data_IF_869013084118
#
_entry.id   IF_869013084118
#
_cell.length_a   1.000
_cell.length_b   1.000
_cell.length_c   1.000
_cell.angle_alpha   90.00
_cell.angle_beta   90.00
_cell.angle_gamma   90.00
#
_symmetry.space_group_name_H-M   'P 1'
#
loop_
_entity.id
_entity.type
_entity.pdbx_description
1 polymer ?
#
# COMPACT_ATOMS: atom_id res chain seq x y z
N UNK A 1 36.63 -4.40 5.16
CA UNK A 1 35.67 -3.26 5.79
C UNK A 1 34.32 -4.05 5.76
N UNK A 2 33.67 -3.50 7.14
CA UNK A 2 32.42 -4.61 8.35
C UNK A 2 31.13 -4.43 7.09
N UNK A 3 30.90 -5.18 5.88
CA UNK A 3 29.68 -5.52 5.66
C UNK A 3 28.32 -6.44 6.46
N UNK A 4 29.34 -6.39 8.09
CA UNK A 4 28.61 -7.27 9.04
C UNK A 4 27.51 -6.28 9.32
N UNK A 5 27.53 -4.84 9.45
CA UNK A 5 27.27 -4.02 10.40
C UNK A 5 25.68 -3.03 9.78
N UNK A 6 25.68 -3.29 8.24
CA UNK A 6 24.93 -2.49 7.36
C UNK A 6 23.73 -3.04 7.49
N UNK A 7 24.26 -4.89 6.79
CA UNK A 7 22.82 -5.71 7.34
C UNK A 7 22.12 -5.88 8.57
N UNK A 8 22.83 -6.04 9.42
CA UNK A 8 22.37 -5.86 11.33
C UNK A 8 21.69 -4.45 11.17
N UNK A 9 22.01 -3.31 10.34
CA UNK A 9 21.37 -2.11 10.93
C UNK A 9 19.70 -2.34 10.16
N UNK A 10 19.99 -2.18 8.99
CA UNK A 10 18.92 -2.33 8.07
C UNK A 10 17.58 -3.92 8.70
N UNK A 11 18.41 -5.12 8.93
CA UNK A 11 17.17 -6.02 9.17
C UNK A 11 16.92 -5.39 10.99
N UNK A 12 18.03 -5.09 11.47
CA UNK A 12 17.64 -4.18 12.96
C UNK A 12 16.35 -2.82 13.00
N UNK A 13 16.12 -2.10 11.77
CA UNK A 13 15.19 -1.25 11.43
C UNK A 13 14.08 -1.69 11.03
N UNK A 14 14.07 -2.64 10.13
CA UNK A 14 12.89 -3.68 9.96
C UNK A 14 12.76 -4.63 10.88
N UNK A 15 13.46 -4.80 12.05
CA UNK A 15 13.24 -5.40 13.10
C UNK A 15 12.37 -4.81 14.38
N UNK A 16 12.31 -3.29 14.09
CA UNK A 16 11.84 -2.23 14.82
C UNK A 16 9.89 -1.97 14.47
N UNK A 17 10.30 -2.18 13.38
CA UNK A 17 8.96 -1.90 12.46
C UNK A 17 8.14 -4.04 12.44
N UNK A 18 8.97 -4.74 12.76
CA UNK A 18 8.02 -6.00 12.52
C UNK A 18 8.55 -5.46 14.12
N UNK A 19 6.44 -6.30 14.24
CA UNK A 19 5.56 -6.14 15.27
C UNK A 19 6.18 -7.27 16.55
N UNK A 20 6.34 -6.77 17.82
CA UNK A 20 6.87 -7.42 18.81
C UNK A 20 6.02 -8.66 19.13
N UNK A 21 7.13 -9.76 19.10
CA UNK A 21 5.22 -10.94 19.73
C UNK A 21 4.62 -10.51 20.55
N UNK A 22 3.20 -10.61 20.13
CA UNK A 22 2.66 -10.69 21.38
C UNK A 22 2.46 -11.48 22.80
N UNK A 23 2.91 -10.72 23.35
CA UNK A 23 2.70 -10.53 24.81
C UNK A 23 1.05 -10.20 24.94
N UNK A 24 0.90 -11.28 25.87
CA UNK A 24 -0.84 -10.72 26.21
C UNK A 24 -0.47 -9.88 27.11
N UNK A 25 -1.01 -8.89 26.65
CA UNK A 25 -1.43 -7.46 27.81
C UNK A 25 -3.06 -7.52 27.90
N UNK A 26 -3.55 -7.87 29.40
CA UNK A 26 -4.61 -7.35 29.63
C UNK A 26 -5.01 -6.01 29.40
N UNK A 27 -6.35 -5.78 28.41
CA UNK A 27 -7.12 -4.45 28.35
C UNK A 27 -8.18 -4.36 29.18
N UNK A 28 -7.90 -3.93 30.26
CA UNK A 28 -8.82 -2.79 31.15
C UNK A 28 -8.20 -1.35 30.50
N UNK A 29 -9.44 -1.00 29.08
CA UNK A 29 -9.68 0.71 29.06
C UNK A 29 -11.26 1.02 29.89
N UNK A 30 -10.79 1.62 30.48
CA UNK A 30 -12.63 2.13 31.18
C UNK A 30 -12.81 3.23 30.12
N UNK A 31 -14.46 3.04 29.84
CA UNK A 31 -15.02 3.25 28.83
C UNK A 31 -15.38 4.90 28.45
N UNK A 32 -14.30 5.90 29.33
CA UNK A 32 -14.80 6.95 29.85
C UNK A 32 -13.43 7.62 29.17
N UNK A 33 -12.21 7.31 28.83
CA UNK A 33 -11.02 8.05 28.99
C UNK A 33 -10.83 8.18 26.97
N UNK A 34 -10.69 9.37 27.16
CA UNK A 34 -10.18 10.11 26.14
C UNK A 34 -8.66 9.43 25.72
N UNK A 35 -8.65 9.53 24.16
CA UNK A 35 -7.19 8.99 23.53
C UNK A 35 -6.87 10.56 22.99
N UNK A 36 -5.72 10.60 22.79
CA UNK A 36 -4.75 11.63 22.75
C UNK A 36 -4.86 11.86 21.04
N UNK A 37 -4.13 10.31 20.55
CA UNK A 37 -4.30 10.61 19.35
C UNK A 37 -5.97 10.07 18.12
N UNK A 38 -7.13 9.38 19.01
CA UNK A 38 -8.66 9.34 18.50
C UNK A 38 -9.51 11.13 18.82
N UNK A 39 -9.28 11.11 19.78
CA UNK A 39 -10.41 12.57 20.21
C UNK A 39 -9.87 13.54 20.20
N UNK A 40 -9.03 14.23 20.41
CA UNK A 40 -8.15 15.46 20.68
C UNK A 40 -6.73 16.18 19.89
N UNK A 41 -6.36 14.86 19.10
CA UNK A 41 -5.15 15.10 18.11
C UNK A 41 -5.58 16.12 16.92
N UNK A 42 -6.84 14.84 16.29
CA UNK A 42 -7.70 15.68 15.37
C UNK A 42 -8.23 17.24 15.58
N UNK A 43 -8.61 17.82 16.59
CA UNK A 43 -9.37 19.20 17.13
C UNK A 43 -7.91 20.17 17.28
N UNK A 44 -6.84 19.39 17.78
CA UNK A 44 -5.57 20.28 17.41
C UNK A 44 -4.88 20.44 16.53
N UNK A 45 -4.69 19.79 15.41
CA UNK A 45 -4.72 19.65 14.10
C UNK A 45 -5.21 20.68 13.07
N UNK A 46 -6.19 20.67 13.02
CA UNK A 46 -7.53 20.87 12.19
C UNK A 46 -7.33 22.77 12.71
N UNK A 47 -7.33 23.10 14.07
CA UNK A 47 -7.66 24.65 14.64
C UNK A 47 -6.37 25.21 14.92
N UNK A 48 -5.18 23.88 15.48
CA UNK A 48 -4.32 25.13 16.40
C UNK A 48 -2.77 24.99 15.54
N UNK A 49 -2.93 23.90 14.85
CA UNK A 49 -1.45 23.37 14.37
C UNK A 49 -1.05 24.14 13.13
N UNK A 50 -1.70 24.71 12.34
CA UNK A 50 -1.49 25.85 11.96
C UNK A 50 -0.66 26.71 12.22
N UNK A 51 -0.71 27.21 13.46
CA UNK A 51 0.16 28.19 14.25
C UNK A 51 1.35 27.80 15.15
N UNK A 52 0.61 26.65 15.88
CA UNK A 52 1.60 26.22 17.24
C UNK A 52 1.81 24.24 17.09
N UNK A 53 1.85 24.27 15.51
CA UNK A 53 2.35 22.43 14.76
C UNK A 53 4.00 22.72 14.92
N UNK A 54 3.94 21.31 14.96
CA UNK A 54 5.67 21.22 14.69
C UNK A 54 6.44 21.74 13.52
N UNK A 55 6.47 21.80 12.85
CA UNK A 55 6.75 22.67 11.61
C UNK A 55 6.51 24.43 11.66
N UNK A 56 6.17 24.94 12.56
CA UNK A 56 6.19 26.52 12.45
C UNK A 56 7.48 26.84 13.44
N UNK A 57 8.81 27.04 12.63
CA UNK A 57 9.64 27.78 12.80
C UNK A 57 9.28 28.61 14.07
N UNK A 58 8.96 29.68 13.70
CA UNK A 58 8.66 30.76 14.29
C UNK A 58 6.92 30.93 15.52
N UNK A 59 7.11 29.78 16.06
CA UNK A 59 5.23 29.33 16.47
C UNK A 59 4.65 30.90 17.61
N UNK A 60 3.63 31.06 17.10
CA UNK A 60 3.30 32.47 17.94
C UNK A 60 3.36 32.08 19.45
N UNK A 61 3.94 33.34 19.96
CA UNK A 61 4.55 33.11 21.46
C UNK A 61 5.79 31.44 22.00
N UNK A 62 6.17 31.57 20.69
CA UNK A 62 6.81 30.29 21.28
C UNK A 62 6.43 28.79 21.21
N UNK A 63 5.01 28.68 21.30
CA UNK A 63 4.26 27.86 21.95
C UNK A 63 4.01 26.96 20.52
N UNK A 64 4.55 25.10 20.93
CA UNK A 64 4.23 24.23 19.96
C UNK A 64 3.53 23.15 20.66
N UNK A 65 1.77 22.87 20.56
CA UNK A 65 1.13 22.26 21.13
C UNK A 65 1.35 20.74 20.69
N UNK A 66 2.03 20.08 19.64
CA UNK A 66 1.83 19.16 19.48
C UNK A 66 2.58 17.78 20.20
N UNK A 67 3.29 17.96 21.33
CA UNK A 67 3.91 17.76 22.49
C UNK A 67 4.16 17.99 23.42
N UNK A 68 3.95 17.28 24.70
CA UNK A 68 3.83 17.45 26.38
C UNK A 68 4.42 18.31 26.64
N UNK A 69 6.37 18.31 26.50
CA UNK A 69 7.36 18.93 26.99
C UNK A 69 6.85 20.52 26.75
N UNK A 70 6.65 20.53 25.57
CA UNK A 70 6.16 22.02 24.98
C UNK A 70 4.93 22.53 25.62
N UNK A 71 4.10 21.95 25.51
CA UNK A 71 2.45 22.44 25.73
C UNK A 71 2.59 22.33 27.10
N UNK A 72 3.41 21.96 28.37
CA UNK A 72 3.66 22.40 30.06
C UNK A 72 4.45 23.17 30.31
N UNK A 73 5.15 23.46 29.49
CA UNK A 73 6.41 25.09 29.48
C UNK A 73 6.04 26.10 29.74
N UNK A 74 6.55 26.66 30.52
CA UNK A 74 6.09 27.80 30.87
C UNK A 74 6.37 28.88 29.43
N UNK A 75 5.21 30.37 29.22
CA UNK A 75 5.16 30.52 28.55
C UNK A 75 5.61 32.29 28.29
N UNK A 76 6.97 32.49 27.84
CA UNK A 76 7.60 33.43 27.84
C UNK A 76 8.96 33.62 29.59
N UNK A 77 9.82 34.41 29.19
CA UNK A 77 10.37 34.83 30.27
C UNK A 77 9.71 35.48 31.01
N UNK A 78 9.84 35.13 32.56
CA UNK A 78 9.15 35.43 34.04
C UNK A 78 7.54 35.48 33.84
N UNK A 79 7.49 34.84 33.13
CA UNK A 79 5.46 34.74 32.89
C UNK A 79 5.40 33.00 33.64
N UNK A 80 4.66 32.77 35.13
CA UNK A 80 4.02 31.86 35.77
C UNK A 80 2.97 31.01 35.11
N UNK A 81 2.82 31.28 33.47
CA UNK A 81 1.77 30.41 32.89
C UNK A 81 2.09 29.27 31.91
N UNK A 82 1.42 28.18 31.47
CA UNK A 82 1.29 27.22 30.99
C UNK A 82 0.20 27.02 29.91
N UNK A 83 0.72 26.43 28.82
CA UNK A 83 -0.44 26.33 28.00
C UNK A 83 -1.43 25.18 28.07
N UNK A 84 -0.69 24.52 29.30
CA UNK A 84 -1.49 23.20 29.92
C UNK A 84 -0.63 23.27 31.06
N UNK A 85 -1.65 22.78 32.08
CA UNK A 85 -1.84 22.60 33.18
C UNK A 85 -2.79 20.86 33.17
N UNK A 86 -1.46 20.00 33.58
CA UNK A 86 -2.36 18.32 33.28
C UNK A 86 -3.15 18.51 34.87
N UNK A 87 -4.15 18.13 34.70
CA UNK A 87 -5.54 18.11 35.85
C UNK A 87 -5.97 19.18 36.05
N UNK A 88 -5.78 20.36 35.73
CA UNK A 88 -6.85 21.80 35.86
C UNK A 88 -6.79 22.86 34.77
N UNK A 89 -7.80 22.69 34.11
CA UNK A 89 -8.56 23.15 32.41
C UNK A 89 -8.42 24.71 33.72
N UNK A 90 -8.92 25.32 34.64
CA UNK A 90 -9.19 26.69 34.77
C UNK A 90 -7.58 27.23 34.90
N UNK A 91 -6.30 26.36 35.04
CA UNK A 91 -4.93 26.83 35.40
C UNK A 91 -4.70 26.89 33.95
N UNK A 92 -5.06 25.96 32.85
CA UNK A 92 -4.64 26.14 31.78
C UNK A 92 -5.00 27.11 30.84
N UNK A 93 -3.89 27.71 30.21
CA UNK A 93 -3.90 29.12 29.48
C UNK A 93 -4.47 28.73 28.18
N UNK A 94 -4.90 27.80 27.68
CA UNK A 94 -5.05 26.70 26.42
C UNK A 94 -6.58 27.01 26.58
N UNK A 95 -7.78 26.87 27.83
CA UNK A 95 -8.52 26.45 28.14
C UNK A 95 -9.44 27.89 28.03
N UNK A 96 -8.58 28.79 28.85
CA UNK A 96 -8.73 30.33 28.75
C UNK A 96 -8.94 31.25 27.67
N UNK A 97 -8.26 30.86 26.99
CA UNK A 97 -8.40 31.54 25.57
C UNK A 97 -9.20 30.48 24.48
N UNK A 98 -9.57 29.43 24.24
CA UNK A 98 -10.48 28.72 23.60
C UNK A 98 -11.92 29.14 24.30
N UNK A 99 -12.16 29.72 25.46
CA UNK A 99 -13.64 29.67 26.25
C UNK A 99 -13.59 31.50 26.38
N UNK A 100 -12.54 32.34 25.79
CA UNK A 100 -12.93 33.65 26.13
C UNK A 100 -13.82 34.47 24.89
N UNK A 101 -14.50 35.46 25.68
CA UNK A 101 -15.21 35.73 24.85
C UNK A 101 -14.82 37.36 24.49
N UNK A 102 -13.05 37.20 24.77
CA UNK A 102 -12.73 38.51 23.97
C UNK A 102 -12.46 38.36 22.75
N UNK A 103 -12.16 39.42 21.69
CA UNK A 103 -11.65 38.59 20.02
C UNK A 103 -10.20 38.90 20.41
N UNK A 104 -9.74 39.53 21.48
CA UNK A 104 -7.97 39.58 21.27
C UNK A 104 -7.61 38.70 22.32
N UNK A 105 -8.16 38.12 22.77
CA UNK A 105 -7.55 36.73 23.30
C UNK A 105 -7.80 35.47 23.01
N UNK A 106 -9.63 35.39 22.04
CA UNK A 106 -9.27 34.00 21.61
C UNK A 106 -9.08 33.58 20.62
N UNK A 107 -9.06 31.87 20.77
CA UNK A 107 -8.05 31.30 20.02
C UNK A 107 -9.46 30.33 19.45
N UNK A 108 -8.96 29.57 18.29
CA UNK A 108 -8.12 30.20 17.46
C UNK A 108 -8.94 31.94 17.26
N UNK A 109 -7.77 32.39 16.56
CA UNK A 109 -8.46 34.03 16.17
C UNK A 109 -9.67 34.13 15.61
N UNK A 110 -10.67 34.96 15.79
CA UNK A 110 -11.47 35.23 15.14
C UNK A 110 -11.62 35.64 13.79
N UNK A 111 -10.80 36.21 13.45
CA UNK A 111 -10.39 36.28 11.45
C UNK A 111 -9.75 35.31 10.93
N UNK A 112 -9.35 34.26 11.50
CA UNK A 112 -8.96 33.10 11.19
C UNK A 112 -10.14 31.92 10.67
N UNK A 113 -9.97 31.47 9.74
CA UNK A 113 -10.78 30.30 9.12
C UNK A 113 -10.93 28.74 9.74
N UNK A 114 -10.81 28.97 11.25
CA UNK A 114 -10.53 27.72 11.94
C UNK A 114 -11.59 27.76 13.48
N UNK A 115 -12.54 27.25 13.90
CA UNK A 115 -13.46 27.44 14.56
C UNK A 115 -13.64 26.43 15.58
N UNK A 116 -13.61 26.25 16.63
CA UNK A 116 -14.24 24.88 17.40
C UNK A 116 -15.37 25.01 17.57
N UNK A 117 -15.52 24.06 17.58
CA UNK A 117 -17.75 23.75 18.03
C UNK A 117 -17.27 23.22 19.51
N UNK A 118 -18.86 23.80 20.39
CA UNK A 118 -19.24 23.46 21.56
C UNK A 118 -18.28 22.11 21.91
N UNK A 119 -18.62 20.73 21.41
CA UNK A 119 -18.70 19.43 21.39
C UNK A 119 -17.14 18.91 21.72
N UNK A 120 -16.08 20.00 20.92
CA UNK A 120 -14.86 20.24 20.80
C UNK A 120 -14.20 20.47 21.97
N UNK A 121 -14.50 22.40 22.23
CA UNK A 121 -14.12 22.62 23.55
C UNK A 121 -14.16 21.71 24.70
N UNK A 122 -15.25 21.24 24.87
CA UNK A 122 -15.92 20.16 26.18
C UNK A 122 -14.50 19.21 26.18
N UNK A 123 -14.07 18.15 24.67
CA UNK A 123 -13.69 17.16 24.21
C UNK A 123 -11.68 17.89 25.33
N UNK A 124 -11.55 18.54 24.75
CA UNK A 124 -10.22 19.46 25.05
C UNK A 124 -10.51 20.32 26.69
N UNK A 125 -11.27 20.23 27.49
CA UNK A 125 -11.61 20.65 28.30
C UNK A 125 -11.11 19.07 30.03
N UNK A 126 -12.35 18.20 29.01
CA UNK A 126 -12.39 16.60 29.62
C UNK A 126 -10.84 16.37 29.79
N UNK A 127 -10.30 16.22 28.59
CA UNK A 127 -8.69 15.80 28.67
C UNK A 127 -8.13 16.53 29.36
N UNK A 128 -7.88 17.91 29.45
CA UNK A 128 -6.70 18.55 30.05
C UNK A 128 -7.60 18.02 32.00
N UNK A 129 -8.50 17.66 32.41
CA UNK A 129 -8.66 17.32 33.32
C UNK A 129 -8.70 15.59 33.72
N UNK A 130 -8.13 14.83 32.75
CA UNK A 130 -7.73 13.87 32.85
C UNK A 130 -6.63 13.81 32.57
N UNK A 131 -5.72 14.96 33.02
CA UNK A 131 -4.59 14.79 32.78
C UNK A 131 -3.64 15.08 31.47
N UNK A 132 -4.20 15.47 30.77
CA UNK A 132 -3.59 16.32 29.49
C UNK A 132 -2.62 15.37 28.86
N UNK A 133 -2.67 13.92 29.27
CA UNK A 133 -2.03 12.74 28.47
C UNK A 133 -1.89 12.84 26.78
N UNK A 134 -0.53 12.78 26.55
CA UNK A 134 -0.06 12.53 25.35
C UNK A 134 0.29 11.33 24.73
N UNK A 135 -0.20 11.26 23.94
CA UNK A 135 0.44 9.60 22.87
C UNK A 135 1.40 9.79 22.18
N UNK A 136 2.06 9.20 21.73
CA UNK A 136 3.01 8.93 20.92
C UNK A 136 2.69 8.70 19.54
N UNK A 137 2.86 9.07 17.99
CA UNK A 137 2.45 9.29 17.14
C UNK A 137 1.53 7.84 16.42
N UNK A 138 0.02 7.96 15.84
CA UNK A 138 -0.43 6.52 15.71
C UNK A 138 0.21 5.39 15.06
N UNK A 139 1.00 6.31 14.07
CA UNK A 139 1.36 5.15 13.24
C UNK A 139 2.53 4.17 14.05
N UNK A 140 3.04 4.40 14.83
CA UNK A 140 4.16 4.33 15.61
C UNK A 140 4.02 3.63 16.99
N UNK A 141 2.50 3.54 17.43
CA UNK A 141 2.29 2.92 18.49
C UNK A 141 2.28 1.26 18.44
N UNK A 142 2.49 0.04 19.19
CA UNK A 142 1.93 -0.66 19.26
C UNK A 142 1.13 -1.74 19.00
N UNK A 143 0.38 -1.97 18.12
CA UNK A 143 -1.04 -3.05 17.97
C UNK A 143 -1.29 -3.38 19.07
N UNK A 144 -2.49 -2.89 19.65
CA UNK A 144 -3.30 -3.80 20.95
C UNK A 144 -4.64 -4.43 20.08
N UNK A 145 -4.18 -5.95 20.24
CA UNK A 145 -5.18 -7.14 19.98
C UNK A 145 -6.56 -6.56 20.25
N UNK A 146 -7.71 -6.63 19.71
CA UNK A 146 -9.63 -6.81 19.76
C UNK A 146 -9.14 -7.79 20.70
N UNK A 147 -9.58 -8.38 22.29
CA UNK A 147 -9.47 -9.46 22.33
C UNK A 147 -11.23 -10.06 21.52
N UNK A 148 -10.70 -10.91 21.50
CA UNK A 148 -12.19 -11.76 21.06
C UNK A 148 -13.46 -10.83 20.02
N UNK A 149 -13.14 -9.95 19.37
CA UNK A 149 -13.35 -9.56 18.25
C UNK A 149 -13.16 -10.26 16.69
N UNK A 150 -14.59 -10.35 16.09
CA UNK A 150 -14.12 -10.35 14.58
C UNK A 150 -14.18 -9.48 13.87
N UNK A 151 -13.82 -9.68 12.86
CA UNK A 151 -14.35 -8.30 11.51
C UNK A 151 -16.03 -7.96 11.42
N UNK A 152 -17.03 -9.34 11.88
CA UNK A 152 -18.38 -9.10 11.49
C UNK A 152 -18.38 -8.59 12.73
N UNK A 153 -18.38 -8.89 13.59
CA UNK A 153 -18.18 -8.15 15.53
C UNK A 153 -18.35 -6.52 15.41
N UNK A 154 -16.99 -6.67 14.98
CA UNK A 154 -17.05 -4.77 15.00
C UNK A 154 -17.70 -4.34 13.88
N UNK A 155 -17.96 -4.58 12.57
CA UNK A 155 -19.04 -4.31 11.65
C UNK A 155 -19.93 -3.82 12.26
N UNK A 156 -20.62 -5.06 13.22
CA UNK A 156 -22.19 -5.37 13.60
C UNK A 156 -22.06 -3.74 14.59
N UNK A 157 -21.15 -3.77 15.39
CA UNK A 157 -20.88 -3.25 16.44
C UNK A 157 -21.29 -1.73 16.12
N UNK A 158 -20.73 -1.50 14.86
CA UNK A 158 -20.53 0.21 14.01
C UNK A 158 -22.11 -0.01 13.43
N UNK A 159 -22.58 -0.58 12.57
CA UNK A 159 -23.93 -0.71 12.36
C UNK A 159 -24.87 -0.55 13.38
N UNK A 160 -25.07 -1.13 14.15
CA UNK A 160 -25.74 -0.53 15.51
C UNK A 160 -26.03 0.48 15.99
N UNK A 161 -25.17 0.95 16.17
CA UNK A 161 -24.88 2.39 16.43
C UNK A 161 -25.22 3.62 15.54
N UNK A 162 -25.84 3.39 14.09
CA UNK A 162 -25.90 3.87 13.08
C UNK A 162 -27.63 3.09 13.21
N UNK A 163 -27.97 2.58 13.21
CA UNK A 163 -29.38 1.95 13.17
C UNK A 163 -29.70 0.91 11.76
N UNK A 164 -28.36 0.68 11.46
CA UNK A 164 -28.20 0.00 10.42
C UNK A 164 -28.37 -1.75 10.41
N UNK A 165 -29.12 -2.37 9.17
CA UNK A 165 -28.94 -3.75 9.61
C UNK A 165 -28.07 -3.92 8.49
N UNK A 166 -27.25 -5.38 8.75
CA UNK A 166 -26.34 -6.12 7.51
C UNK A 166 -27.47 -6.50 6.27
N UNK A 167 -27.29 -6.41 5.42
CA UNK A 167 -27.72 -7.46 4.25
C UNK A 167 -28.32 -8.71 4.24
N UNK A 168 -28.81 -9.32 4.16
CA UNK A 168 -29.46 -11.02 4.52
C UNK A 168 -28.08 -11.64 3.06
N UNK A 169 -27.25 -12.24 3.84
CA UNK A 169 -26.64 -13.27 2.87
C UNK A 169 -26.82 -13.16 1.23
N UNK A 170 -26.10 -13.57 0.58
CA UNK A 170 -26.05 -13.89 -0.86
C UNK A 170 -26.37 -15.08 -1.21
N UNK A 171 -26.99 -15.60 -2.36
CA UNK A 171 -27.24 -16.75 -2.84
C UNK A 171 -25.65 -17.24 -3.12
N UNK A 172 -26.43 -18.48 -3.08
CA UNK A 172 -25.04 -19.04 -4.06
C UNK A 172 -24.08 -19.12 -4.93
N UNK A 173 -24.89 -18.48 -5.78
CA UNK A 173 -24.34 -18.73 -7.28
C UNK A 173 -23.80 -17.48 -7.04
N UNK A 174 -24.40 -15.99 -6.68
CA UNK A 174 -23.96 -15.13 -6.34
C UNK A 174 -22.70 -15.17 -5.64
N UNK A 175 -22.57 -15.73 -4.16
CA UNK A 175 -21.67 -16.08 -3.40
C UNK A 175 -19.98 -16.54 -4.11
N UNK A 176 -20.49 -17.92 -5.25
CA UNK A 176 -19.38 -17.86 -6.30
C UNK A 176 -18.68 -17.02 -6.79
N UNK A 177 -19.76 -16.48 -7.59
CA UNK A 177 -19.21 -15.62 -8.57
C UNK A 177 -18.58 -14.25 -7.88
N UNK A 178 -18.89 -13.84 -6.91
CA UNK A 178 -18.24 -12.78 -6.12
C UNK A 178 -16.72 -13.59 -5.20
N UNK A 179 -16.78 -14.34 -4.78
CA UNK A 179 -15.58 -15.06 -4.48
C UNK A 179 -14.53 -15.12 -5.76
N UNK A 180 -14.76 -15.97 -6.84
CA UNK A 180 -14.02 -16.18 -7.11
C UNK A 180 -13.60 -14.70 -8.46
N UNK A 181 -14.25 -13.93 -8.60
CA UNK A 181 -13.86 -12.74 -9.39
C UNK A 181 -12.95 -11.97 -8.06
N UNK A 182 -13.16 -11.92 -6.51
CA UNK A 182 -12.52 -11.17 -6.02
C UNK A 182 -10.95 -12.07 -6.14
N UNK A 183 -10.99 -13.19 -5.97
CA UNK A 183 -9.35 -13.60 -5.81
C UNK A 183 -8.43 -13.99 -7.01
N UNK A 184 -9.65 -13.94 -8.20
CA UNK A 184 -8.73 -14.69 -9.41
C UNK A 184 -9.29 -13.42 -10.48
N UNK A 185 -10.07 -12.60 -10.02
CA UNK A 185 -10.17 -11.65 -11.20
C UNK A 185 -11.20 -12.04 -12.43
N UNK A 186 -11.14 -13.36 -12.05
CA UNK A 186 -12.30 -13.87 -13.24
C UNK A 186 -13.67 -15.11 -12.66
N UNK A 187 -14.64 -14.75 -14.00
CA UNK A 187 -15.87 -15.39 -13.62
C UNK A 187 -15.36 -17.05 -13.01
N UNK A 188 -16.62 -17.53 -12.38
CA UNK A 188 -16.06 -19.32 -12.06
C UNK A 188 -16.83 -19.68 -13.55
N UNK A 189 -16.12 -20.92 -13.86
CA UNK A 189 -16.48 -21.52 -14.73
C UNK A 189 -18.09 -22.40 -14.69
N UNK A 190 -19.04 -22.66 -15.85
CA UNK A 190 -19.99 -23.19 -15.43
C UNK A 190 -20.36 -24.72 -14.73
N UNK A 191 -19.30 -25.58 -15.09
CA UNK A 191 -18.89 -26.81 -14.52
C UNK A 191 -18.64 -26.73 -13.03
N UNK A 192 -17.74 -25.10 -12.54
CA UNK A 192 -17.62 -25.04 -11.14
C UNK A 192 -19.26 -24.53 -10.52
N UNK A 193 -19.87 -23.55 -11.15
CA UNK A 193 -21.30 -23.10 -10.43
C UNK A 193 -21.71 -24.23 -10.34
N UNK A 194 -21.99 -25.05 -11.53
CA UNK A 194 -22.77 -26.83 -11.21
C UNK A 194 -22.62 -27.36 -10.29
N UNK A 195 -21.39 -27.84 -9.99
CA UNK A 195 -20.36 -28.32 -8.79
C UNK A 195 -20.83 -27.62 -7.60
N UNK A 196 -20.79 -26.28 -7.18
CA UNK A 196 -20.96 -26.05 -6.41
C UNK A 196 -22.59 -25.66 -5.85
N UNK A 197 -23.06 -25.21 -6.53
CA UNK A 197 -24.62 -25.67 -6.47
C UNK A 197 -24.76 -27.17 -5.95
N UNK A 198 -24.75 -27.75 -6.25
CA UNK A 198 -25.27 -29.17 -5.71
C UNK A 198 -24.52 -29.69 -4.33
N UNK A 199 -23.58 -29.17 -4.31
CA UNK A 199 -22.36 -29.16 -3.21
C UNK A 199 -23.15 -28.81 -1.53
N UNK A 200 -23.81 -29.56 -1.17
CA UNK A 200 -24.59 -29.32 0.51
C UNK A 200 -23.85 -29.28 1.63
N UNK A 201 -22.34 -29.46 1.46
CA UNK A 201 -21.51 -29.78 2.92
C UNK A 201 -21.47 -28.39 3.11
N UNK A 202 -21.40 -28.29 4.99
CA UNK A 202 -21.23 -27.17 5.57
C UNK A 202 -19.84 -26.20 5.06
N UNK A 203 -18.44 -26.95 4.72
CA UNK A 203 -17.91 -26.39 4.60
C UNK A 203 -17.23 -26.07 3.04
N UNK A 204 -18.16 -26.69 1.85
CA UNK A 204 -18.47 -26.32 0.54
C UNK A 204 -17.67 -24.91 0.15
N UNK A 205 -18.05 -23.92 0.76
CA UNK A 205 -17.79 -22.77 0.46
C UNK A 205 -15.85 -22.35 0.86
N UNK A 206 -15.94 -22.82 2.01
CA UNK A 206 -14.42 -22.54 2.55
C UNK A 206 -13.95 -23.75 1.72
N UNK A 207 -14.21 -24.81 0.86
CA UNK A 207 -12.94 -25.43 0.02
C UNK A 207 -12.95 -24.55 -0.95
N UNK A 208 -14.01 -23.96 -1.73
CA UNK A 208 -13.75 -23.00 -2.98
C UNK A 208 -12.88 -22.07 -2.27
N UNK A 209 -12.98 -21.70 -1.71
CA UNK A 209 -11.91 -20.32 -1.24
C UNK A 209 -10.40 -20.82 -1.21
N UNK A 210 -10.51 -21.94 -0.63
CA UNK A 210 -9.04 -22.38 -0.14
C UNK A 210 -8.69 -23.05 -1.42
N UNK A 211 -9.64 -23.80 -2.60
CA UNK A 211 -8.72 -24.20 -4.07
C UNK A 211 -8.38 -22.92 -4.85
N UNK A 212 -9.39 -21.51 -4.38
CA UNK A 212 -8.89 -20.65 -5.34
C UNK A 212 -7.86 -20.09 -4.99
N UNK A 213 -7.58 -19.97 -3.89
CA UNK A 213 -6.44 -19.19 -3.00
C UNK A 213 -5.21 -19.74 -3.61
N UNK A 214 -4.99 -20.95 -3.92
CA UNK A 214 -3.70 -21.59 -4.33
C UNK A 214 -3.57 -22.02 -5.74
N UNK A 215 -4.64 -20.90 -6.47
CA UNK A 215 -4.48 -20.92 -8.20
C UNK A 215 -3.42 -19.84 -8.10
N UNK A 216 -2.82 -20.09 -9.67
CA UNK A 216 -2.03 -19.04 -10.19
C UNK A 216 -2.49 -17.79 -10.45
N UNK A 217 -3.87 -17.93 -10.72
CA UNK A 217 -4.79 -17.10 -11.37
C UNK A 217 -5.08 -15.77 -10.03
N UNK A 218 -5.09 -16.28 -8.38
CA UNK A 218 -4.78 -15.79 -7.59
C UNK A 218 -4.34 -14.75 -7.33
N UNK A 219 -3.07 -15.86 -7.51
CA UNK A 219 -1.52 -15.41 -7.66
C UNK A 219 -1.13 -14.07 -8.01
N UNK A 220 -1.57 -14.09 -9.57
CA UNK A 220 -1.77 -13.20 -10.45
C UNK A 220 -2.68 -12.14 -9.91
N UNK A 221 -3.67 -12.05 -9.64
CA UNK A 221 -4.40 -11.11 -9.33
C UNK A 221 -3.97 -10.37 -8.04
N UNK A 222 -3.40 -10.81 -6.98
CA UNK A 222 -3.10 -10.42 -5.68
C UNK A 222 -1.87 -9.75 -6.03
N UNK A 223 -0.78 -9.82 -6.89
CA UNK A 223 0.05 -9.24 -7.65
C UNK A 223 0.18 -7.93 -7.88
N UNK A 224 -1.39 -7.68 -8.83
CA UNK A 224 -1.43 -6.54 -9.34
C UNK A 224 -1.02 -5.18 -8.62
N UNK A 225 -1.38 -4.78 -7.39
CA UNK A 225 -1.42 -3.93 -6.32
C UNK A 225 0.20 -3.60 -5.86
N UNK A 226 0.88 -4.85 -6.12
CA UNK A 226 1.93 -5.19 -5.69
C UNK A 226 2.40 -4.57 -6.87
N UNK A 227 2.95 -5.13 -7.81
CA UNK A 227 3.35 -4.44 -8.97
C UNK A 227 3.36 -3.30 -9.49
N UNK A 228 1.86 -2.43 -8.71
CA UNK A 228 1.94 -1.08 -9.20
C UNK A 228 2.39 -0.27 -8.26
N UNK A 229 2.49 -0.53 -6.87
CA UNK A 229 3.05 -0.04 -5.94
C UNK A 229 4.81 0.00 -6.04
N UNK A 230 5.28 -1.23 -6.70
CA UNK A 230 6.66 -1.19 -7.02
C UNK A 230 6.94 -0.53 -8.33
N UNK A 231 5.86 0.16 -9.26
CA UNK A 231 6.10 0.96 -10.15
C UNK A 231 6.54 -0.44 -11.31
N UNK A 232 6.31 -1.46 -11.34
CA UNK A 232 6.92 -2.75 -12.50
C UNK A 232 7.01 -1.96 -13.96
N UNK A 233 7.67 -1.96 -14.62
CA UNK A 233 7.77 -1.74 -16.26
C UNK A 233 8.80 -2.69 -16.73
N UNK A 234 8.75 -3.13 -17.58
CA UNK A 234 9.44 -3.66 -18.92
C UNK A 234 10.15 -2.63 -19.61
N UNK A 235 9.62 -1.15 -19.77
CA UNK A 235 10.50 -0.18 -20.20
C UNK A 235 11.24 0.50 -19.29
N UNK A 236 11.55 1.48 -19.39
CA UNK A 236 12.91 2.34 -18.95
C UNK A 236 12.01 3.69 -18.29
N UNK A 237 10.90 4.41 -19.24
CA UNK A 237 10.32 5.40 -18.26
C UNK A 237 10.74 6.17 -19.13
N UNK A 238 10.73 7.95 -18.77
CA UNK A 238 10.98 9.02 -19.49
C UNK A 238 10.30 9.14 -21.03
N UNK A 239 10.76 10.39 -21.85
CA UNK A 239 10.44 10.69 -22.97
C UNK A 239 11.08 9.17 -24.16
N UNK A 240 12.36 8.70 -23.59
CA UNK A 240 12.67 7.56 -24.48
C UNK A 240 12.42 6.32 -23.35
N UNK A 241 11.33 5.49 -23.76
CA UNK A 241 10.70 4.87 -23.17
C UNK A 241 11.13 3.24 -23.47
N UNK A 242 12.44 3.03 -23.55
CA UNK A 242 13.20 1.80 -24.32
C UNK A 242 12.93 0.51 -23.70
N UNK A 243 12.84 -0.54 -24.41
CA UNK A 243 12.97 -2.03 -23.45
C UNK A 243 13.65 -2.04 -22.44
N UNK A 244 13.32 -2.75 -21.13
CA UNK A 244 13.99 -3.82 -20.70
C UNK A 244 13.31 -4.63 -19.86
N UNK A 245 14.40 -5.48 -19.69
CA UNK A 245 13.74 -7.02 -18.81
C UNK A 245 13.65 -7.09 -17.34
N UNK A 246 12.48 -6.67 -16.72
CA UNK A 246 12.60 -6.82 -15.44
C UNK A 246 11.32 -8.05 -14.87
N UNK A 247 10.43 -8.58 -16.18
CA UNK A 247 9.95 -9.93 -15.91
C UNK A 247 10.20 -10.71 -15.08
N UNK A 248 11.52 -11.45 -14.80
CA UNK A 248 11.91 -12.10 -13.97
C UNK A 248 11.59 -11.75 -12.71
N UNK A 249 11.66 -10.61 -12.32
CA UNK A 249 11.70 -10.03 -10.79
C UNK A 249 9.82 -10.49 -10.86
N UNK A 250 8.91 -9.92 -11.97
CA UNK A 250 7.26 -10.08 -11.87
C UNK A 250 7.36 -11.49 -11.47
N UNK A 251 8.07 -12.47 -12.09
CA UNK A 251 7.90 -13.70 -11.82
C UNK A 251 7.92 -14.58 -10.47
N UNK A 252 9.26 -13.57 -9.80
CA UNK A 252 9.74 -14.16 -8.47
C UNK A 252 8.29 -13.48 -7.34
N UNK A 253 7.61 -12.28 -7.82
CA UNK A 253 6.81 -11.67 -6.88
C UNK A 253 5.50 -12.58 -6.92
N UNK A 254 5.18 -13.17 -8.13
CA UNK A 254 3.85 -14.28 -8.59
C UNK A 254 4.44 -15.53 -7.76
N UNK A 255 5.29 -15.88 -7.78
CA UNK A 255 5.73 -17.55 -7.30
C UNK A 255 5.84 -17.05 -5.87
N UNK A 256 6.14 -15.51 -4.92
CA UNK A 256 6.05 -15.76 -3.81
C UNK A 256 4.52 -15.46 -3.16
N UNK A 257 3.65 -14.68 -3.84
CA UNK A 257 2.16 -14.91 -3.62
C UNK A 257 1.42 -16.46 -4.06
N UNK A 258 2.06 -17.33 -4.79
CA UNK A 258 1.41 -18.49 -5.15
C UNK A 258 2.12 -19.50 -4.07
N UNK A 259 3.40 -19.45 -3.50
CA UNK A 259 3.90 -19.84 -2.30
C UNK A 259 3.44 -19.96 -0.89
N UNK A 260 2.84 -18.55 -0.91
CA UNK A 260 2.68 -17.87 0.24
C UNK A 260 3.61 -17.38 1.30
N UNK A 261 4.58 -17.08 0.44
CA UNK A 261 5.54 -16.82 1.41
C UNK A 261 5.27 -15.82 2.16
N UNK A 262 6.31 -15.87 3.75
CA UNK A 262 6.01 -15.28 4.54
C UNK A 262 6.47 -13.37 3.95
N UNK A 263 5.57 -12.18 4.78
CA UNK A 263 5.59 -11.20 4.46
C UNK A 263 7.16 -10.61 5.18
N UNK A 264 7.44 -11.30 6.04
CA UNK A 264 8.96 -10.62 6.59
C UNK A 264 10.30 -10.80 5.80
N UNK A 265 10.07 -12.49 5.24
CA UNK A 265 11.17 -12.62 4.44
C UNK A 265 10.41 -11.96 2.95
N UNK A 266 9.80 -12.00 2.34
CA UNK A 266 9.54 -11.35 1.13
C UNK A 266 9.85 -9.59 0.91
N UNK A 267 9.70 -9.18 1.98
CA UNK A 267 10.56 -7.64 2.61
C UNK A 267 12.02 -7.55 2.60
N UNK A 268 12.60 -8.53 3.56
CA UNK A 268 13.57 -8.45 3.77
C UNK A 268 14.28 -8.99 2.22
N UNK A 269 13.87 -9.86 1.74
CA UNK A 269 14.32 -10.24 0.38
C UNK A 269 14.60 -9.25 -0.95
N UNK A 270 13.42 -8.74 -0.61
CA UNK A 270 13.43 -7.17 -2.22
C UNK A 270 14.52 -6.14 -1.48
N UNK A 271 14.09 -5.60 -0.41
CA UNK A 271 15.16 -4.50 0.37
C UNK A 271 16.66 -4.82 0.03
N UNK A 272 16.59 -6.27 0.33
CA UNK A 272 18.50 -6.81 0.83
C UNK A 272 18.72 -7.82 0.68
N UNK A 273 17.69 -8.87 -0.53
CA UNK A 273 18.07 -10.36 -0.32
C UNK A 273 19.61 -10.43 -1.31
N UNK A 274 20.30 -9.65 -2.05
CA UNK A 274 21.64 -9.88 -2.22
C UNK A 274 22.74 -9.33 -0.97
N UNK A 275 22.01 -8.99 -0.16
CA UNK A 275 22.95 -8.79 1.34
C UNK A 275 23.11 -9.84 1.93
N UNK A 276 22.78 -10.83 1.89
CA UNK A 276 21.85 -11.98 2.89
C UNK A 276 23.02 -12.91 2.38
N UNK A 277 23.60 -13.55 3.69
CA UNK A 277 25.01 -14.52 3.77
C UNK A 277 24.26 -15.66 2.93
N UNK A 278 25.32 -15.85 2.13
CA UNK A 278 24.91 -16.80 1.14
C UNK A 278 23.57 -16.60 -0.24
N UNK A 279 23.46 -15.52 -0.13
CA UNK A 279 22.40 -15.20 -1.19
C UNK A 279 22.22 -15.98 -2.39
N UNK A 280 20.96 -16.39 -2.50
CA UNK A 280 20.50 -17.08 -3.49
C UNK A 280 20.14 -15.85 -4.62
N UNK A 281 20.72 -16.96 -5.97
CA UNK A 281 19.91 -16.35 -7.66
C UNK A 281 18.64 -15.60 -7.19
N UNK A 282 17.54 -16.54 -6.41
CA UNK A 282 16.44 -16.05 -6.41
C UNK A 282 16.38 -15.03 -5.55
N UNK A 283 16.96 -14.47 -4.47
CA UNK A 283 17.36 -13.75 -3.23
C UNK A 283 17.64 -12.44 -3.77
N UNK A 284 18.84 -12.69 -4.72
CA UNK A 284 19.15 -11.30 -5.65
C UNK A 284 18.00 -11.26 -6.56
N UNK A 285 17.71 -11.77 -7.12
CA UNK A 285 16.39 -11.50 -8.14
C UNK A 285 15.57 -10.75 -7.53
N UNK A 286 14.81 -10.82 -6.24
CA UNK A 286 13.79 -10.44 -5.78
C UNK A 286 14.58 -9.10 -5.49
N UNK A 287 15.44 -8.43 -5.50
CA UNK A 287 16.26 -7.05 -5.08
C UNK A 287 15.58 -5.98 -6.46
N UNK A 288 15.54 -6.84 -7.59
CA UNK A 288 14.81 -5.85 -8.33
C UNK A 288 13.73 -4.91 -7.89
N UNK A 289 12.82 -4.96 -7.18
CA UNK A 289 11.84 -3.69 -6.47
C UNK A 289 12.82 -2.73 -6.54
N UNK A 290 14.22 -3.05 -5.88
CA UNK A 290 14.41 -0.95 -5.91
C UNK A 290 15.10 -1.16 -7.32
N UNK A 291 14.95 -1.85 -8.00
CA UNK A 291 15.69 -1.55 -9.90
C UNK A 291 14.53 -1.25 -10.60
N UNK A 292 13.21 -1.06 -10.24
CA UNK A 292 11.74 -0.80 -11.00
C UNK A 292 11.64 0.99 -11.71
N UNK A 293 12.63 1.88 -10.78
CA UNK A 293 12.44 3.38 -10.86
C UNK A 293 13.06 3.82 -12.55
N UNK A 294 12.04 4.42 -13.25
CA UNK A 294 12.30 5.13 -14.41
C UNK A 294 13.97 5.57 -14.57
N UNK A 295 14.75 4.86 -15.23
CA UNK A 295 16.04 4.92 -16.12
C UNK A 295 16.40 5.77 -17.60
N UNK A 296 16.79 7.03 -17.27
CA UNK A 296 17.12 7.65 -18.60
C UNK A 296 18.46 7.55 -19.03
N UNK A 297 18.18 7.92 -20.67
CA UNK A 297 19.72 7.42 -21.42
C UNK A 297 19.51 9.03 -22.36
N UNK A 298 18.70 9.53 -22.39
CA UNK A 298 18.78 10.85 -23.04
C UNK A 298 19.70 11.45 -22.83
N UNK A 299 20.63 12.04 -23.88
CA UNK A 299 21.06 12.80 -24.60
C UNK A 299 21.51 14.51 -23.34
N UNK A 300 22.51 14.74 -23.08
CA UNK A 300 22.28 15.97 -22.14
C UNK A 300 22.39 16.11 -20.65
N UNK A 301 21.77 14.94 -20.56
CA UNK A 301 21.78 14.62 -18.88
C UNK A 301 22.43 14.87 -17.74
N UNK A 302 22.88 14.81 -16.84
CA UNK A 302 23.61 15.04 -16.14
C UNK A 302 23.45 13.50 -15.49
N UNK A 303 24.53 12.83 -15.42
CA UNK A 303 23.91 11.54 -14.41
C UNK A 303 24.15 11.35 -13.43
N UNK A 304 24.79 12.16 -12.22
CA UNK A 304 25.08 12.65 -10.93
C UNK A 304 23.57 12.80 -9.90
N UNK A 305 23.02 13.93 -11.13
CA UNK A 305 21.38 14.84 -10.89
C UNK A 305 20.67 13.17 -10.70
N UNK A 306 20.67 12.24 -12.02
CA UNK A 306 19.97 11.25 -12.06
C UNK A 306 20.30 10.23 -11.35
N UNK A 307 21.28 9.94 -10.48
CA UNK A 307 21.69 9.52 -9.59
C UNK A 307 20.92 9.44 -8.45
N UNK A 308 20.76 10.68 -7.72
CA UNK A 308 20.05 11.05 -6.78
C UNK A 308 18.80 11.28 -6.89
N UNK A 309 18.08 11.33 -8.04
CA UNK A 309 16.94 11.24 -8.37
C UNK A 309 16.16 9.78 -8.00
N UNK A 310 17.47 8.48 -8.58
CA UNK A 310 17.01 7.14 -8.10
C UNK A 310 16.90 6.56 -6.53
N UNK A 311 18.01 7.58 -6.11
CA UNK A 311 17.86 7.32 -5.15
C UNK A 311 16.73 7.98 -3.83
N UNK A 312 15.96 9.06 -4.20
CA UNK A 312 15.27 9.60 -3.67
C UNK A 312 13.90 8.72 -3.94
N UNK A 313 13.43 8.08 -5.39
CA UNK A 313 12.57 7.36 -5.57
C UNK A 313 12.59 6.01 -4.85
N UNK A 314 14.41 5.42 -4.60
CA UNK A 314 13.49 4.30 -3.80
C UNK A 314 13.53 4.47 -2.45
N UNK A 315 13.34 5.69 -1.69
CA UNK A 315 13.33 5.91 -0.50
C UNK A 315 11.97 6.41 -0.69
N UNK A 316 11.28 6.88 -1.20
CA UNK A 316 10.17 7.02 -1.43
C UNK A 316 9.39 6.11 -1.66
N UNK A 317 9.51 4.95 -2.25
CA UNK A 317 8.62 3.86 -2.55
C UNK A 317 8.76 3.06 -1.80
N UNK A 318 10.11 2.52 -1.17
CA UNK A 318 10.35 1.89 0.38
C UNK A 318 9.13 2.71 1.59
N UNK A 319 9.09 3.56 1.31
CA UNK A 319 8.73 4.24 2.89
C UNK A 319 6.73 4.10 2.42
N UNK A 320 6.51 4.42 1.21
CA UNK A 320 5.11 4.43 0.82
C UNK A 320 4.71 2.57 1.19
N UNK A 321 5.42 2.15 0.23
CA UNK A 321 4.93 0.28 0.04
C UNK A 321 4.88 -0.20 1.01
N UNK A 322 6.47 -0.44 1.68
CA UNK A 322 6.50 -1.24 3.20
C UNK A 322 6.20 -0.26 4.32
N UNK A 323 6.24 0.96 4.67
CA UNK A 323 5.96 1.79 5.52
C UNK A 323 4.86 2.52 6.02
N UNK A 324 3.98 2.73 4.48
CA UNK A 324 2.49 3.60 4.56
C UNK A 324 3.05 4.84 5.11
N UNK A 325 4.34 5.58 4.61
CA UNK A 325 4.68 6.64 4.79
C UNK A 325 5.10 7.83 3.26
N UNK A 326 4.38 9.22 3.67
CA UNK A 326 5.17 9.53 2.54
C UNK A 326 6.07 10.14 3.49
N UNK A 327 7.19 9.88 2.89
CA UNK A 327 8.51 10.42 3.18
C UNK A 327 9.17 11.45 2.65
N UNK A 328 8.67 11.48 1.20
CA UNK A 328 9.32 12.82 0.15
C UNK A 328 9.07 13.82 0.47
N UNK A 329 8.20 14.30 1.30
CA UNK A 329 8.08 15.48 2.09
C UNK A 329 9.25 16.30 2.64
N UNK A 330 9.78 15.18 3.22
CA UNK A 330 10.95 15.57 4.12
C UNK A 330 12.41 15.61 3.20
N UNK A 331 12.17 15.14 2.08
CA UNK A 331 13.34 16.04 1.17
C UNK A 331 13.71 17.11 1.22
N UNK A 332 12.67 18.54 1.34
CA UNK A 332 13.17 19.52 1.60
C UNK A 332 12.56 20.53 2.71
N UNK A 333 12.27 19.79 3.76
CA UNK A 333 11.94 20.23 5.01
C UNK A 333 10.89 19.07 5.77
N UNK A 334 11.14 19.39 7.07
CA UNK A 334 10.71 18.35 8.20
C UNK A 334 9.03 18.11 7.85
N UNK A 335 8.90 17.06 7.62
CA UNK A 335 7.67 16.25 7.12
C UNK A 335 6.56 17.34 8.05
N UNK A 336 5.08 17.52 7.16
CA UNK A 336 4.42 18.95 7.89
C UNK A 336 3.62 17.74 8.95
N UNK A 337 3.31 16.48 9.14
CA UNK A 337 2.24 15.72 9.87
C UNK A 337 2.94 14.83 10.62
N UNK A 338 3.44 14.03 9.84
CA UNK A 338 4.20 13.26 10.73
C UNK A 338 5.66 13.23 11.33
N UNK A 339 5.86 12.48 12.40
CA UNK A 339 7.12 12.54 12.91
C UNK A 339 8.56 12.47 12.56
N UNK A 340 8.81 13.21 10.87
CA UNK A 340 9.70 12.86 9.95
C UNK A 340 10.54 13.70 9.50
N UNK A 341 11.60 14.17 10.38
CA UNK A 341 12.79 15.03 10.17
C UNK A 341 13.32 14.92 8.55
N UNK A 342 14.13 16.50 7.91
CA UNK A 342 14.59 16.21 7.04
C UNK A 342 15.70 15.15 7.06
N UNK A 343 16.63 15.29 8.05
CA UNK A 343 17.69 14.85 8.53
C UNK A 343 17.54 12.93 8.70
N UNK A 344 16.48 12.76 8.74
CA UNK A 344 15.79 11.29 9.27
C UNK A 344 15.61 10.99 7.56
N UNK A 345 15.17 11.37 6.93
CA UNK A 345 15.16 11.50 5.06
C UNK A 345 16.56 11.37 4.87
N UNK A 346 17.40 12.17 5.22
CA UNK A 346 18.78 11.96 4.92
C UNK A 346 19.48 10.30 5.18
N UNK A 347 19.05 10.53 6.32
CA UNK A 347 20.02 8.53 7.01
C UNK A 347 18.90 7.96 6.15
N UNK A 348 17.88 8.03 6.06
CA UNK A 348 16.75 6.36 5.33
C UNK A 348 17.43 6.70 3.76
N UNK A 349 18.09 8.01 2.99
CA UNK A 349 18.35 8.06 1.56
C UNK A 349 19.85 7.18 1.84
N UNK A 350 20.72 7.23 2.92
CA UNK A 350 22.21 6.42 3.26
C UNK A 350 22.21 5.34 2.61
N UNK A 351 20.89 4.75 2.99
CA UNK A 351 20.89 3.26 2.77
C UNK A 351 20.75 3.05 0.97
N UNK A 352 20.57 3.55 0.60
CA UNK A 352 20.42 3.93 -1.10
C UNK A 352 21.60 4.13 -1.91
N UNK A 353 22.04 5.13 -1.06
CA UNK A 353 23.48 5.79 -2.06
C UNK A 353 24.66 4.97 -2.04
N UNK A 354 24.52 3.60 -1.60
CA UNK A 354 25.80 2.97 -1.71
C UNK A 354 25.50 2.47 -3.16
N UNK A 355 24.77 2.23 -3.63
CA UNK A 355 23.87 1.31 -4.67
C UNK A 355 25.52 1.76 -6.04
N UNK A 356 25.81 1.04 -6.49
CA UNK A 356 26.29 1.56 -8.11
C UNK A 356 26.19 1.36 -9.54
N UNK A 357 24.39 1.49 -9.49
CA UNK A 357 23.70 2.28 -10.63
C UNK A 357 24.12 3.46 -10.89
N UNK A 358 24.44 3.50 -11.95
CA UNK A 358 24.56 4.84 -12.51
C UNK A 358 23.20 5.47 -13.00
N UNK A 359 24.04 7.22 -12.84
CA UNK A 359 22.81 8.04 -13.23
C UNK A 359 22.10 7.84 -14.76
N UNK A 360 23.01 7.03 -15.86
CA UNK A 360 23.12 7.20 -16.75
C UNK A 360 22.15 5.93 -17.52
N UNK A 361 21.37 5.59 -17.79
CA UNK A 361 20.77 4.52 -18.58
C UNK A 361 21.29 3.88 -19.72
N UNK A 362 21.13 2.00 -20.01
CA UNK A 362 21.38 1.51 -21.07
C UNK A 362 20.30 1.78 -22.02
N UNK A 363 20.36 1.72 -23.12
CA UNK A 363 19.66 1.93 -24.21
C UNK A 363 19.07 0.62 -25.22
N UNK A 364 17.85 0.45 -24.97
CA UNK A 364 17.05 -0.87 -25.35
C UNK A 364 17.93 -2.24 -24.04
N UNK A 365 17.82 -1.85 -23.26
CA UNK A 365 18.55 -2.76 -22.18
C UNK A 365 18.56 -2.41 -20.39
N UNK A 366 18.85 -3.29 -19.70
CA UNK A 366 18.45 -3.05 -18.24
C UNK A 366 19.97 -2.50 -18.02
N UNK A 367 20.10 -1.49 -17.33
CA UNK A 367 21.43 -0.89 -16.87
C UNK A 367 21.93 -1.32 -15.52
N UNK A 368 22.82 -1.27 -16.05
CA UNK A 368 23.76 -2.61 -14.67
C UNK A 368 23.83 -1.66 -12.99
N UNK A 369 24.23 -2.63 -12.04
CA UNK A 369 24.85 -3.86 -12.57
C UNK A 369 24.00 -4.05 -12.59
N UNK A 370 23.85 -5.64 -13.32
CA UNK A 370 23.04 -6.82 -13.57
C UNK A 370 23.47 -8.27 -13.40
N UNK A 371 22.27 -9.43 -13.41
CA UNK A 371 22.62 -10.13 -13.19
C UNK A 371 21.95 -11.56 -13.98
N UNK A 372 22.18 -12.46 -14.47
CA UNK A 372 21.49 -13.71 -15.32
C UNK A 372 20.62 -14.26 -14.57
N UNK A 373 19.88 -14.41 -14.78
CA UNK A 373 18.79 -15.42 -13.70
C UNK A 373 17.42 -15.93 -14.64
N UNK A 374 17.04 -16.84 -13.60
CA UNK A 374 16.17 -18.11 -14.50
C UNK A 374 15.13 -17.67 -13.28
N UNK A 375 13.33 -17.88 -14.17
CA UNK A 375 12.60 -17.89 -13.60
C UNK A 375 11.69 -19.20 -13.06
N UNK A 376 11.45 -19.27 -12.26
CA UNK A 376 11.01 -20.01 -11.43
C UNK A 376 9.55 -21.12 -11.85
N UNK A 377 8.96 -19.86 -12.24
CA UNK A 377 7.59 -20.46 -13.19
C UNK A 377 7.46 -20.69 -14.18
N UNK A 378 8.56 -19.57 -14.96
CA UNK A 378 7.88 -20.03 -16.40
C UNK A 378 9.70 -20.21 -16.82
N UNK A 379 9.90 -21.87 -16.36
CA UNK A 379 11.00 -22.58 -16.73
C UNK A 379 10.26 -23.11 -18.17
N UNK A 380 11.67 -23.26 -19.27
CA UNK A 380 11.31 -23.78 -20.83
C UNK A 380 10.12 -25.28 -20.67
N UNK A 381 10.37 -26.07 -20.01
CA UNK A 381 9.39 -27.49 -19.59
C UNK A 381 8.42 -26.97 -19.28
N UNK A 382 7.72 -26.06 -18.35
CA UNK A 382 6.48 -25.51 -18.42
C UNK A 382 5.89 -24.73 -19.45
N UNK A 383 6.69 -24.25 -19.90
CA UNK A 383 6.28 -23.43 -21.20
C UNK A 383 6.23 -24.44 -22.58
N UNK A 384 7.09 -25.64 -22.74
CA UNK A 384 6.44 -26.36 -23.50
C UNK A 384 5.44 -27.10 -23.50
N UNK A 385 5.21 -27.22 -22.07
CA UNK A 385 4.12 -28.76 -21.61
C UNK A 385 2.91 -27.47 -21.85
N UNK A 386 2.61 -26.27 -21.44
CA UNK A 386 1.22 -25.00 -21.57
C UNK A 386 1.07 -25.05 -22.87
N UNK A 387 2.09 -24.91 -24.12
CA UNK A 387 1.83 -24.38 -25.08
C UNK A 387 1.02 -26.18 -25.67
N UNK A 388 1.54 -26.85 -25.55
CA UNK A 388 1.07 -28.50 -25.93
C UNK A 388 -0.21 -28.47 -25.60
N UNK A 389 -0.77 -28.21 -23.88
CA UNK A 389 -2.08 -28.44 -23.43
C UNK A 389 -2.80 -27.13 -24.46
N UNK A 390 -2.82 -26.07 -24.37
CA UNK A 390 -3.05 -24.72 -25.45
C UNK A 390 -3.62 -25.35 -26.71
N UNK A 391 -2.48 -25.78 -27.64
CA UNK A 391 -2.67 -26.37 -28.67
C UNK A 391 -3.60 -27.39 -28.86
N UNK A 392 -3.61 -28.59 -28.04
CA UNK A 392 -4.75 -29.75 -27.71
C UNK A 392 -5.93 -29.36 -27.26
N UNK A 393 -5.90 -28.10 -26.57
CA UNK A 393 -7.50 -27.46 -26.50
C UNK A 393 -8.31 -26.53 -27.75
N UNK A 394 -7.27 -25.61 -28.10
CA UNK A 394 -7.59 -25.18 -29.83
C UNK A 394 -7.64 -26.39 -30.50
N UNK A 395 -7.19 -27.71 -30.48
CA UNK A 395 -7.87 -28.58 -31.49
C UNK A 395 -8.66 -29.26 -31.10
N UNK A 396 -9.31 -29.24 -29.85
CA UNK A 396 -10.33 -29.93 -29.22
C UNK A 396 -12.20 -28.59 -29.38
N UNK A 397 -11.02 -27.79 -30.04
CA UNK A 397 -12.49 -26.71 -29.66
C UNK A 397 -12.72 -26.12 -30.97
N UNK A 398 -11.61 -26.76 -31.72
CA UNK A 398 -11.97 -26.26 -33.57
C UNK A 398 -12.54 -27.38 -33.87
N UNK A 399 -12.54 -28.57 -33.72
CA UNK A 399 -13.03 -30.14 -34.17
C UNK A 399 -14.19 -30.26 -33.15
N UNK A 400 -15.15 -28.93 -32.41
CA UNK A 400 -16.47 -28.92 -31.67
C UNK A 400 -17.21 -27.87 -32.94
N UNK A 401 -17.95 -28.77 -34.02
CA UNK A 401 -18.86 -27.87 -34.87
C UNK A 401 -20.03 -28.33 -34.05
N UNK A 402 -21.24 -28.28 -33.65
CA UNK A 402 -22.45 -28.29 -34.10
C UNK A 402 -22.66 -27.04 -34.49
N UNK A 403 -23.36 -26.80 -35.37
CA UNK A 403 -24.07 -25.94 -35.99
C UNK A 403 -24.97 -24.82 -35.39
N UNK A 404 -25.35 -25.80 -33.90
CA UNK A 404 -26.11 -25.14 -33.03
C UNK A 404 -25.12 -23.96 -32.07
N UNK A 405 -24.01 -24.40 -31.57
CA UNK A 405 -23.03 -23.50 -30.82
C UNK A 405 -22.84 -22.15 -31.79
N UNK A 406 -22.22 -22.72 -32.84
CA UNK A 406 -22.24 -21.70 -34.33
C UNK A 406 -22.94 -20.44 -34.28
N UNK A 407 -24.57 -20.92 -34.26
CA UNK A 407 -25.60 -19.86 -34.48
C UNK A 407 -25.80 -19.04 -33.32
N UNK A 408 -25.57 -19.89 -31.93
CA UNK A 408 -25.64 -19.34 -30.81
C UNK A 408 -24.85 -18.19 -30.42
N UNK A 409 -23.06 -18.85 -30.73
CA UNK A 409 -22.34 -17.50 -30.54
C UNK A 409 -22.18 -16.65 -31.50
N UNK A 410 -22.63 -16.65 -33.16
CA UNK A 410 -23.13 -15.55 -33.60
C UNK A 410 -23.90 -14.57 -33.38
N UNK A 411 -25.36 -15.18 -32.45
CA UNK A 411 -26.43 -14.68 -31.82
C UNK A 411 -25.95 -13.15 -30.67
N UNK A 412 -24.71 -14.56 -30.03
CA UNK A 412 -24.50 -13.42 -28.63
C UNK A 412 -23.69 -12.57 -29.00
N UNK A 413 -22.73 -12.93 -30.53
CA UNK A 413 -22.01 -11.73 -30.88
C UNK A 413 -22.41 -10.72 -31.69
N UNK A 414 -23.54 -10.80 -32.11
CA UNK A 414 -24.26 -9.56 -32.39
C UNK A 414 -24.88 -8.64 -31.81
N UNK A 415 -25.50 -9.57 -30.77
CA UNK A 415 -26.21 -8.65 -29.39
C UNK A 415 -25.11 -7.90 -28.83
N UNK A 416 -24.19 -8.44 -28.73
CA UNK A 416 -23.02 -7.89 -27.49
C UNK A 416 -22.35 -6.98 -28.44
N UNK A 417 -22.13 -6.91 -29.76
CA UNK A 417 -21.61 -5.43 -30.58
C UNK A 417 -23.31 -4.68 -30.66
N UNK A 418 -24.12 -5.05 -30.80
CA UNK A 418 -24.89 -3.82 -31.20
C UNK A 418 -25.20 -3.29 -29.76
N UNK A 419 -25.02 -4.00 -28.72
CA UNK A 419 -25.24 -3.58 -26.96
C UNK A 419 -24.09 -2.27 -26.96
N UNK A 420 -22.75 -2.70 -27.47
CA UNK A 420 -21.62 -2.06 -27.08
C UNK A 420 -21.54 -0.74 -28.30
N UNK A 421 -22.67 -0.42 -29.15
CA UNK A 421 -22.85 0.72 -30.45
C UNK A 421 -21.61 0.31 -31.77
N UNK A 422 -21.00 -0.74 -31.69
CA UNK A 422 -19.80 -0.64 -32.91
C UNK A 422 -20.88 -1.35 -33.78
N UNK A 423 -21.96 -1.15 -34.43
CA UNK A 423 -22.85 -1.54 -35.70
C UNK A 423 -22.07 -0.77 -36.45
N UNK A 424 -21.28 -0.05 -36.97
CA UNK A 424 -20.41 0.23 -38.11
C UNK A 424 -19.39 0.25 -38.50
N UNK A 425 -18.69 -0.67 -38.02
CA UNK A 425 -17.37 -1.23 -38.46
C UNK A 425 -17.77 -2.46 -39.67
N UNK A 426 -17.64 -1.71 -41.20
CA UNK A 426 -17.34 -2.57 -42.24
C UNK A 426 -16.70 -3.83 -41.77
N UNK A 427 -17.97 -5.24 -42.74
CA UNK A 427 -16.65 -6.21 -42.72
C UNK A 427 -15.34 -6.35 -43.33
N UNK A 428 -14.25 -5.02 -44.07
CA UNK A 428 -13.19 -5.57 -43.74
C UNK A 428 -11.65 -5.10 -42.69
N UNK A 429 -13.11 -4.20 -41.23
CA UNK A 429 -12.17 -4.20 -40.33
C UNK A 429 -12.00 -5.21 -39.33
N UNK A 430 -12.86 -6.48 -39.83
CA UNK A 430 -13.25 -7.24 -38.81
C UNK A 430 -12.43 -8.60 -39.03
N UNK A 431 -12.12 -8.23 -40.15
CA UNK A 431 -11.15 -9.30 -40.90
C UNK A 431 -9.41 -9.00 -40.46
N UNK A 432 -9.05 -7.97 -40.16
CA UNK A 432 -7.77 -7.11 -39.58
C UNK A 432 -7.70 -7.07 -37.90
N UNK A 433 -8.51 -7.60 -37.58
CA UNK A 433 -8.56 -7.86 -35.78
C UNK A 433 -8.17 -9.15 -35.27
N UNK A 434 -7.73 -9.65 -36.11
CA UNK A 434 -7.37 -11.40 -35.56
C UNK A 434 -5.96 -11.28 -36.34
N UNK A 435 -5.16 -10.85 -35.62
CA UNK A 435 -3.54 -11.37 -35.70
C UNK A 435 -2.90 -10.54 -34.82
N UNK A 436 -2.62 -11.43 -33.58
CA UNK A 436 -1.47 -11.21 -33.61
C UNK A 436 -0.56 -12.18 -34.33
N UNK A 437 1.21 -12.04 -34.21
CA UNK A 437 1.72 -12.59 -35.09
C UNK A 437 2.10 -13.73 -34.36
N UNK A 438 2.46 -14.81 -35.70
CA UNK A 438 2.67 -15.89 -34.80
C UNK A 438 4.14 -16.14 -34.68
N UNK A 439 5.12 -15.23 -34.70
CA UNK A 439 6.12 -15.44 -34.28
C UNK A 439 7.48 -14.84 -32.61
N UNK A 440 6.44 -14.90 -31.79
CA UNK A 440 6.83 -14.30 -30.41
C UNK A 440 6.19 -15.20 -29.51
N UNK A 441 6.37 -15.59 -28.99
CA UNK A 441 6.06 -16.72 -27.83
C UNK A 441 5.89 -16.15 -26.82
N UNK A 442 6.24 -15.08 -26.34
CA UNK A 442 6.24 -14.42 -25.00
C UNK A 442 4.51 -13.43 -24.50
N UNK A 443 3.97 -13.00 -25.20
CA UNK A 443 2.76 -12.11 -24.93
C UNK A 443 1.37 -12.12 -24.89
N UNK A 444 1.27 -13.66 -24.68
CA UNK A 444 -0.42 -13.89 -24.62
C UNK A 444 -0.80 -14.55 -23.13
N UNK A 445 -0.70 -13.40 -22.12
CA UNK A 445 -0.90 -13.59 -20.78
C UNK A 445 -1.79 -12.55 -20.47
N UNK A 446 -2.31 -11.25 -20.97
CA UNK A 446 -3.38 -10.02 -20.55
C UNK A 446 -3.90 -9.66 -21.89
N UNK A 447 -5.28 -10.90 -21.89
CA UNK A 447 -6.48 -10.43 -23.26
C UNK A 447 -8.07 -10.79 -22.27
#
# INVERSE_FOLDING_TARGET
>A
MRIGSTVASIVSMLRVFAAPRLNSFALGEEPDSLSFNRDVRPILLDNCFGCHGPVVKDAKAGLQLHSFESATALLGKGEDRQALVPGDRKASELWKRITSRDPDEKMPPPDSNHRLTPGQIEVLGQWIDQGAEYEGHWAFQALKAAQGASIDSLIRARLDGTGLRSAPPADRATLLRRITQDLTGLPPTPEELDAFLVDHNPDAYERVVNRLLRSPAAAERLAVDWLDGARYADTNGYSIDDHRDMWIWRDWVLNAFLTNKRFDEFTVEQIAGDLLPGATEQQRVATGFLRNSMNTHEGGTIPEEYRVTYNVDKVDTVATVFMGLTMKCAQCHDHKYDPITQKEFYQFYAFFNQSSEPGSGATNANTGPLIEAGSEICTPERVKRDAALRIAELKRLRAMPPARIAAQRDRWETEQLASLGFLKIGEATAKKLVLFPQDQPSWIWFA
#
